data_IF_234966917155
#
_entry.id   IF_234966917155
#
_cell.length_a   1.000
_cell.length_b   1.000
_cell.length_c   1.000
_cell.angle_alpha   90.00
_cell.angle_beta   90.00
_cell.angle_gamma   90.00
#
_symmetry.space_group_name_H-M   'P 1'
#
loop_
_entity.id
_entity.type
_entity.pdbx_description
1 polymer ?
#
# COMPACT_ATOMS: atom_id res chain seq x y z
N UNK A 1 -32.00 44.10 30.65
CA UNK A 1 -32.54 43.81 29.42
C UNK A 1 -30.97 42.81 28.43
N UNK A 2 -30.90 41.72 29.16
CA UNK A 2 -29.64 41.18 28.44
C UNK A 2 -29.93 39.47 28.29
N UNK A 3 -31.06 38.56 28.44
CA UNK A 3 -31.00 37.17 28.05
C UNK A 3 -31.73 36.52 26.93
N UNK A 4 -32.22 37.63 26.15
CA UNK A 4 -33.23 37.01 24.93
C UNK A 4 -32.24 36.65 23.95
N UNK A 5 -31.15 36.85 23.91
CA UNK A 5 -30.34 37.04 22.43
C UNK A 5 -29.21 36.11 22.31
N UNK A 6 -28.95 35.43 23.86
CA UNK A 6 -28.03 33.90 23.55
C UNK A 6 -28.53 32.79 22.83
N UNK A 7 -30.04 32.91 23.58
CA UNK A 7 -30.53 31.38 22.97
C UNK A 7 -30.87 31.28 21.13
N UNK A 8 -30.96 32.19 20.93
CA UNK A 8 -30.80 32.34 19.35
C UNK A 8 -29.91 32.12 18.29
N UNK A 9 -29.02 32.32 19.30
CA UNK A 9 -27.44 32.15 18.80
C UNK A 9 -27.04 30.70 18.66
N UNK A 10 -27.64 29.93 20.09
CA UNK A 10 -27.13 28.38 20.40
C UNK A 10 -28.11 27.64 19.22
N UNK A 11 -29.22 27.74 19.08
CA UNK A 11 -30.07 27.01 18.23
C UNK A 11 -29.71 27.15 16.70
N UNK A 12 -29.23 28.13 16.62
CA UNK A 12 -28.48 28.39 14.96
C UNK A 12 -27.26 27.33 14.55
N UNK A 13 -26.36 27.58 16.03
CA UNK A 13 -24.72 27.14 15.85
C UNK A 13 -25.07 25.61 15.75
N UNK A 14 -25.78 25.00 16.32
CA UNK A 14 -26.62 23.24 16.00
C UNK A 14 -26.97 23.00 15.39
N UNK A 15 -27.75 24.00 14.16
CA UNK A 15 -28.40 23.37 13.16
C UNK A 15 -27.26 23.37 11.45
N UNK A 16 -26.13 24.32 12.38
CA UNK A 16 -25.19 24.70 11.04
C UNK A 16 -24.10 22.60 11.30
N UNK A 17 -24.05 22.50 12.41
CA UNK A 17 -23.38 21.61 13.21
C UNK A 17 -23.89 20.01 12.37
N UNK A 18 -24.95 19.96 12.64
CA UNK A 18 -26.11 19.03 12.47
C UNK A 18 -25.95 18.41 10.23
N UNK A 19 -25.82 20.02 9.30
CA UNK A 19 -25.28 19.77 8.02
C UNK A 19 -24.40 19.73 7.40
N UNK A 20 -23.21 19.68 8.86
CA UNK A 20 -21.89 19.32 8.41
C UNK A 20 -21.52 17.83 8.75
N UNK A 21 -22.29 16.82 8.90
CA UNK A 21 -21.63 15.57 9.21
C UNK A 21 -20.64 15.15 7.77
N UNK A 22 -19.97 15.18 7.23
CA UNK A 22 -19.03 14.75 6.51
C UNK A 22 -19.84 13.11 6.15
N UNK A 23 -20.42 12.79 4.79
CA UNK A 23 -20.64 11.01 4.38
C UNK A 23 -19.43 11.23 4.43
N UNK A 24 -18.84 10.56 5.53
CA UNK A 24 -16.72 9.77 5.30
C UNK A 24 -17.51 8.85 3.86
N UNK A 25 -17.52 9.35 2.69
CA UNK A 25 -17.33 8.24 1.43
C UNK A 25 -15.72 7.80 1.98
N UNK A 26 -16.08 6.74 2.10
CA UNK A 26 -15.22 5.32 2.05
C UNK A 26 -14.60 5.51 0.96
N UNK A 27 -13.20 6.06 0.51
CA UNK A 27 -12.67 6.24 -0.26
C UNK A 27 -12.64 4.64 -0.50
N UNK A 28 -13.57 4.19 -1.26
CA UNK A 28 -13.15 2.63 -1.86
C UNK A 28 -11.99 3.05 -2.85
N UNK A 29 -10.98 2.60 -2.70
CA UNK A 29 -9.53 2.86 -4.08
C UNK A 29 -9.95 2.20 -4.78
N UNK A 30 -10.24 3.22 -6.03
CA UNK A 30 -9.97 2.32 -7.27
C UNK A 30 -9.07 1.86 -8.12
N UNK A 31 -8.56 0.82 -8.54
CA UNK A 31 -7.10 0.26 -8.74
C UNK A 31 -7.53 -0.58 -9.80
N UNK A 32 -6.38 -0.79 -10.32
CA UNK A 32 -6.39 -1.92 -11.52
C UNK A 32 -4.84 -2.96 -11.56
N UNK A 33 -5.45 -4.23 -11.32
CA UNK A 33 -5.21 -5.68 -11.27
C UNK A 33 -4.85 -6.23 -12.33
N UNK A 34 -3.68 -7.12 -12.33
CA UNK A 34 -3.53 -7.97 -13.11
C UNK A 34 -3.42 -9.33 -12.29
N UNK A 35 -4.03 -10.32 -12.68
CA UNK A 35 -3.87 -12.12 -12.63
C UNK A 35 -2.87 -12.83 -13.77
N UNK A 36 -1.80 -13.60 -13.42
CA UNK A 36 -1.72 -14.09 -14.42
C UNK A 36 -1.34 -15.92 -13.87
N UNK A 37 -2.09 -16.78 -14.65
CA UNK A 37 -2.01 -18.33 -14.20
C UNK A 37 -0.86 -18.80 -14.17
N UNK A 38 0.37 -18.38 -14.92
CA UNK A 38 1.78 -19.15 -14.67
C UNK A 38 2.79 -17.78 -14.39
N UNK A 39 2.69 -17.20 -13.71
CA UNK A 39 3.43 -16.06 -13.56
C UNK A 39 5.35 -16.39 -14.12
N UNK A 40 5.77 -16.83 -13.55
CA UNK A 40 6.76 -17.42 -13.72
C UNK A 40 7.71 -17.70 -14.92
N UNK A 41 6.35 -18.02 -15.96
CA UNK A 41 6.37 -17.83 -17.49
C UNK A 41 6.66 -16.41 -18.00
N UNK A 42 6.47 -15.59 -17.40
CA UNK A 42 6.46 -13.77 -17.90
C UNK A 42 7.94 -13.61 -17.73
N UNK A 43 8.55 -12.39 -18.43
CA UNK A 43 9.62 -11.94 -18.13
C UNK A 43 9.32 -10.43 -16.66
N UNK A 44 9.72 -10.49 -16.01
CA UNK A 44 9.90 -10.06 -14.55
C UNK A 44 10.90 -9.25 -14.24
N UNK A 45 11.08 -7.81 -13.93
CA UNK A 45 12.12 -7.21 -13.26
C UNK A 45 11.50 -7.05 -11.94
N UNK A 46 12.64 -7.12 -10.78
CA UNK A 46 12.28 -6.19 -9.78
C UNK A 46 12.61 -4.88 -9.79
N UNK A 47 12.29 -3.80 -8.43
CA UNK A 47 12.49 -2.82 -7.94
C UNK A 47 13.97 -1.92 -9.01
N UNK A 48 14.99 -3.21 -8.56
CA UNK A 48 16.35 -2.91 -9.07
C UNK A 48 16.43 -2.55 -10.73
N UNK A 49 15.21 -3.03 -11.08
CA UNK A 49 15.09 -3.28 -12.86
C UNK A 49 16.21 -4.44 -13.26
N UNK A 50 16.47 -5.35 -12.32
CA UNK A 50 17.29 -6.85 -12.74
C UNK A 50 15.99 -7.86 -12.80
N UNK A 51 16.89 -8.87 -13.68
CA UNK A 51 15.54 -9.98 -13.91
C UNK A 51 15.25 -11.00 -12.21
N UNK A 52 14.34 -11.22 -12.12
CA UNK A 52 13.77 -11.78 -11.46
C UNK A 52 14.95 -13.40 -11.15
N UNK A 53 15.22 -13.74 -9.98
CA UNK A 53 16.00 -14.73 -9.31
C UNK A 53 14.74 -15.93 -9.57
N UNK A 54 15.27 -17.01 -9.54
CA UNK A 54 14.73 -18.30 -9.13
C UNK A 54 13.99 -18.57 -7.53
N UNK A 55 14.31 -17.65 -6.72
CA UNK A 55 13.99 -17.75 -5.50
C UNK A 55 12.60 -16.69 -5.67
N UNK A 56 12.94 -15.38 -6.21
CA UNK A 56 11.69 -14.32 -6.35
C UNK A 56 10.53 -14.97 -7.17
N UNK A 57 11.00 -15.41 -8.35
CA UNK A 57 10.22 -15.91 -9.48
C UNK A 57 9.21 -17.60 -8.32
N UNK A 58 9.36 -18.05 -7.55
CA UNK A 58 9.10 -19.29 -6.94
C UNK A 58 8.15 -18.32 -5.44
N UNK A 59 8.22 -17.14 -5.39
CA UNK A 59 6.94 -15.92 -4.71
C UNK A 59 6.17 -15.78 -5.52
N UNK A 60 6.35 -15.50 -6.79
CA UNK A 60 5.21 -15.79 -7.92
C UNK A 60 3.79 -16.85 -8.32
N UNK A 61 3.06 -17.14 -6.45
CA UNK A 61 2.38 -18.14 -6.72
C UNK A 61 1.17 -18.16 -8.18
N UNK A 62 0.33 -18.58 -8.60
CA UNK A 62 -0.53 -18.59 -9.27
C UNK A 62 -1.52 -17.83 -9.38
N UNK A 63 -1.93 -17.11 -10.11
CA UNK A 63 -2.91 -15.95 -10.25
C UNK A 63 -2.62 -14.87 -9.14
N UNK A 64 -1.85 -14.55 -8.50
CA UNK A 64 -1.44 -13.78 -7.75
C UNK A 64 -1.50 -11.94 -7.99
N UNK A 65 -2.20 -11.51 -7.69
CA UNK A 65 -2.71 -10.48 -8.20
C UNK A 65 -1.66 -9.56 -8.47
N UNK A 66 -1.32 -8.43 -8.88
CA UNK A 66 -0.25 -7.34 -9.15
C UNK A 66 -1.41 -5.94 -9.61
N UNK A 67 -0.76 -5.55 -8.79
CA UNK A 67 -1.73 -4.08 -8.51
C UNK A 67 -1.07 -3.20 -9.98
N UNK A 68 -1.83 -2.19 -10.54
CA UNK A 68 -0.58 -2.31 -11.72
C UNK A 68 -1.06 -0.47 -11.28
N UNK A 69 0.32 -0.29 -11.22
CA UNK A 69 0.76 1.37 -11.02
C UNK A 69 0.79 2.58 -12.20
N UNK A 70 1.48 1.66 -13.26
CA UNK A 70 1.67 2.79 -14.44
C UNK A 70 1.47 1.25 -15.96
N UNK A 71 0.48 1.41 -16.67
CA UNK A 71 0.05 0.79 -17.59
C UNK A 71 0.91 0.46 -18.66
N UNK A 72 1.29 1.13 -18.85
CA UNK A 72 2.45 1.78 -19.98
C UNK A 72 3.72 2.38 -19.44
N UNK A 73 5.05 2.22 -19.12
CA UNK A 73 6.08 2.95 -18.61
C UNK A 73 7.26 2.05 -19.14
N UNK A 74 8.37 2.83 -19.25
CA UNK A 74 9.44 2.55 -19.53
C UNK A 74 10.50 2.15 -18.90
N UNK A 75 11.70 1.51 -18.97
CA UNK A 75 12.55 0.83 -18.19
C UNK A 75 13.62 2.23 -18.35
N UNK A 76 14.61 2.31 -17.07
CA UNK A 76 15.60 2.96 -17.15
C UNK A 76 16.37 3.52 -18.36
N UNK A 77 16.49 2.35 -18.91
CA UNK A 77 17.51 2.08 -20.40
C UNK A 77 16.74 3.26 -21.68
N UNK A 78 15.33 3.40 -21.09
CA UNK A 78 14.69 5.03 -22.14
C UNK A 78 14.23 4.33 -23.10
N UNK A 79 14.01 2.96 -23.93
CA UNK A 79 13.38 2.17 -24.69
C UNK A 79 12.58 1.09 -24.45
N UNK A 80 12.79 0.09 -23.67
CA UNK A 80 11.85 -0.93 -23.25
C UNK A 80 10.84 -0.67 -22.79
N UNK A 81 9.73 -0.80 -23.44
CA UNK A 81 8.17 -1.28 -22.69
C UNK A 81 7.93 -2.24 -21.57
N UNK A 82 7.34 -1.41 -20.57
CA UNK A 82 6.71 -2.67 -19.67
C UNK A 82 5.53 -1.86 -18.73
N UNK A 83 4.56 -2.41 -18.07
CA UNK A 83 3.88 -2.44 -17.20
C UNK A 83 4.38 -2.24 -16.00
N UNK A 84 4.66 -1.15 -14.94
CA UNK A 84 4.49 -1.25 -13.18
C UNK A 84 3.70 -1.80 -13.00
N UNK A 85 3.82 -2.77 -11.45
CA UNK A 85 3.41 -3.38 -10.54
C UNK A 85 3.71 -3.37 -9.61
N UNK A 86 2.50 -3.06 -8.27
CA UNK A 86 3.18 -3.41 -6.97
C UNK A 86 2.45 -4.95 -6.54
N UNK A 87 3.29 -5.71 -5.82
CA UNK A 87 3.20 -6.67 -5.63
C UNK A 87 3.37 -6.93 -3.94
N UNK A 88 2.37 -7.27 -3.18
CA UNK A 88 2.12 -6.56 -1.77
C UNK A 88 3.27 -6.23 -1.11
N UNK A 89 4.07 -5.01 -1.65
CA UNK A 89 4.50 -3.74 -1.16
C UNK A 89 5.51 -3.50 -2.04
N UNK A 90 5.96 -4.88 -3.11
CA UNK A 90 7.32 -4.82 -4.25
C UNK A 90 6.96 -4.34 -5.32
N UNK A 91 7.95 -3.30 -5.92
CA UNK A 91 7.28 -3.20 -7.12
C UNK A 91 7.88 -3.68 -8.06
N UNK A 92 7.27 -4.42 -9.29
CA UNK A 92 7.91 -5.23 -10.53
C UNK A 92 7.67 -4.34 -11.73
N UNK A 93 8.49 -4.62 -12.62
CA UNK A 93 8.03 -4.87 -14.02
C UNK A 93 8.04 -5.59 -15.31
N UNK A 94 6.58 -5.88 -15.52
CA UNK A 94 6.45 -6.62 -16.10
C UNK A 94 7.00 -6.74 -18.30
N UNK A 95 7.81 -6.91 -18.59
CA UNK A 95 8.00 -6.11 -20.05
C UNK A 95 7.24 -6.51 -20.75
N UNK A 96 7.19 -6.31 -21.75
CA UNK A 96 6.38 -6.20 -23.69
C UNK A 96 7.32 -6.50 -24.05
N UNK A 97 6.94 -7.24 -25.19
CA UNK A 97 7.54 -7.57 -26.41
C UNK A 97 7.13 -6.81 -27.48
N UNK A 98 7.07 -6.56 -28.62
CA UNK A 98 7.58 -5.49 -29.94
C UNK A 98 5.66 -5.41 -30.06
N UNK A 99 5.01 -6.94 -30.48
CA UNK A 99 3.68 -6.75 -30.23
C UNK A 99 3.13 -5.60 -29.03
N UNK A 100 3.79 -5.59 -28.03
CA UNK A 100 2.89 -5.21 -26.78
C UNK A 100 2.47 -5.63 -25.90
N UNK A 101 2.34 -7.17 -26.19
CA UNK A 101 2.28 -8.06 -25.22
C UNK A 101 2.79 -8.53 -23.86
N UNK A 102 2.81 -8.80 -23.14
CA UNK A 102 3.43 -9.41 -21.86
C UNK A 102 4.56 -10.01 -22.71
N UNK A 103 6.20 -9.89 -22.04
CA UNK A 103 6.90 -10.74 -22.52
C UNK A 103 7.01 -12.14 -22.12
N UNK A 104 6.71 -13.10 -22.84
CA UNK A 104 5.82 -14.98 -22.34
C UNK A 104 4.96 -14.98 -22.07
N UNK A 105 3.73 -14.11 -22.38
CA UNK A 105 2.07 -14.19 -22.27
C UNK A 105 1.82 -15.57 -23.15
N UNK A 106 2.23 -16.08 -24.14
CA UNK A 106 1.56 -17.52 -24.32
C UNK A 106 1.98 -18.64 -23.57
N UNK A 107 3.52 -18.63 -23.00
CA UNK A 107 3.57 -19.27 -21.86
C UNK A 107 3.27 -19.32 -20.77
N UNK A 108 2.53 -18.22 -20.14
CA UNK A 108 1.67 -17.77 -18.96
C UNK A 108 0.47 -18.11 -19.03
N UNK A 109 -0.22 -18.85 -19.82
CA UNK A 109 -1.68 -19.62 -19.54
C UNK A 109 -2.62 -18.54 -19.51
N UNK A 110 -3.29 -18.39 -18.87
CA UNK A 110 -4.61 -16.77 -18.58
C UNK A 110 -4.44 -16.10 -18.17
N UNK A 111 -3.96 -14.94 -18.76
CA UNK A 111 -3.71 -13.77 -17.98
C UNK A 111 -5.01 -12.37 -17.81
N UNK A 112 -5.40 -12.48 -16.93
CA UNK A 112 -6.47 -11.33 -16.68
C UNK A 112 -6.66 -9.58 -16.30
N UNK A 113 -7.18 -8.70 -16.98
CA UNK A 113 -6.80 -7.73 -16.56
C UNK A 113 -7.87 -7.02 -15.98
N UNK A 114 -8.04 -6.46 -14.88
CA UNK A 114 -9.21 -5.83 -13.99
C UNK A 114 -8.81 -4.04 -13.76
N UNK A 115 -9.72 -3.35 -14.65
CA UNK A 115 -9.64 -1.82 -14.66
C UNK A 115 -10.70 -1.30 -13.31
N UNK A 116 -10.32 -0.45 -12.67
CA UNK A 116 -10.93 0.06 -11.93
C UNK A 116 -11.97 -0.78 -10.98
N UNK A 117 -11.42 -1.68 -10.70
CA UNK A 117 -11.89 -2.78 -9.30
C UNK A 117 -11.68 -1.76 -8.08
N UNK A 118 -12.62 -1.84 -7.52
CA UNK A 118 -12.87 -1.93 -5.57
C UNK A 118 -11.78 -2.03 -4.70
N UNK A 119 -10.60 -1.42 -4.36
CA UNK A 119 -10.19 -1.95 -3.59
C UNK A 119 -10.63 -2.14 -1.82
N UNK A 120 -10.45 -3.66 -1.56
CA UNK A 120 -10.49 -4.04 -0.28
C UNK A 120 -9.64 -4.30 -0.06
N UNK A 121 -9.53 -4.60 1.82
CA UNK A 121 -8.19 -4.75 2.45
C UNK A 121 -8.52 -5.19 3.68
N UNK A 122 -9.63 -5.87 4.30
CA UNK A 122 -10.07 -6.39 5.36
C UNK A 122 -10.13 -7.75 5.24
N UNK A 123 -10.24 -8.55 5.89
CA UNK A 123 -10.08 -9.79 6.60
C UNK A 123 -11.68 -10.43 6.92
N UNK A 124 -12.02 -11.37 5.85
CA UNK A 124 -13.13 -12.17 6.78
C UNK A 124 -12.96 -13.33 6.93
N UNK A 125 -14.34 -14.15 8.54
CA UNK A 125 -14.13 -15.30 8.73
C UNK A 125 -14.85 -16.25 8.12
N UNK A 126 -15.21 -17.02 7.41
CA UNK A 126 -15.99 -18.24 7.10
C UNK A 126 -17.12 -18.91 8.78
N UNK A 127 -18.05 -18.02 8.57
CA UNK A 127 -18.68 -18.25 9.99
C UNK A 127 -19.47 -19.94 9.50
N UNK A 128 -19.87 -20.00 8.43
CA UNK A 128 -20.15 -21.33 7.48
C UNK A 128 -20.02 -22.22 7.16
N UNK A 129 -19.43 -23.33 6.81
CA UNK A 129 -19.38 -23.98 6.11
C UNK A 129 -19.52 -23.79 4.57
N UNK A 130 -20.19 -22.73 3.84
CA UNK A 130 -21.22 -22.35 2.99
C UNK A 130 -20.43 -22.09 1.90
N UNK A 131 -19.64 -21.13 1.86
CA UNK A 131 -18.83 -20.07 1.17
C UNK A 131 -17.94 -21.32 0.54
N UNK A 132 -18.32 -20.77 -0.67
CA UNK A 132 -17.76 -21.41 -1.90
C UNK A 132 -16.79 -20.42 -2.71
N UNK A 133 -15.14 -21.14 -2.74
CA UNK A 133 -13.90 -20.59 -3.23
C UNK A 133 -14.11 -20.88 -4.64
N UNK A 134 -14.14 -19.82 -5.71
CA UNK A 134 -14.27 -19.96 -7.32
C UNK A 134 -12.80 -20.04 -7.51
N UNK A 135 -12.38 -21.29 -8.13
CA UNK A 135 -11.12 -20.81 -9.04
C UNK A 135 -11.02 -19.52 -9.81
N UNK A 136 -9.60 -18.88 -9.89
CA UNK A 136 -9.57 -17.76 -10.79
C UNK A 136 -9.90 -18.11 -12.77
N UNK A 137 -9.45 -19.51 -12.95
CA UNK A 137 -10.07 -19.67 -14.33
C UNK A 137 -11.12 -20.26 -14.29
N UNK A 138 -11.81 -20.29 -13.34
CA UNK A 138 -13.21 -21.06 -13.16
C UNK A 138 -13.86 -22.60 -13.26
N UNK A 139 -12.73 -22.91 -13.32
CA UNK A 139 -12.49 -24.67 -13.98
C UNK A 139 -13.24 -25.09 -12.54
N UNK A 140 -12.65 -24.65 -11.15
CA UNK A 140 -13.16 -25.58 -9.79
C UNK A 140 -13.93 -25.09 -8.69
N UNK A 141 -14.20 -25.63 -7.72
CA UNK A 141 -15.22 -25.17 -6.89
C UNK A 141 -14.64 -25.30 -5.51
N UNK A 142 -14.28 -24.93 -4.84
CA UNK A 142 -13.67 -25.23 -3.50
C UNK A 142 -14.28 -24.59 -2.13
N UNK A 143 -15.20 -25.97 -1.47
CA UNK A 143 -15.85 -25.25 -0.38
C UNK A 143 -15.09 -25.09 0.92
N UNK A 144 -15.25 -23.90 1.71
CA UNK A 144 -14.67 -23.55 2.55
C UNK A 144 -14.71 -23.69 3.86
N UNK A 145 -14.43 -24.07 4.72
CA UNK A 145 -14.39 -24.69 5.74
C UNK A 145 -15.28 -23.31 6.91
N UNK A 146 -15.83 -23.85 7.86
CA UNK A 146 -15.85 -22.88 8.77
C UNK A 146 -14.47 -22.13 9.87
N UNK A 147 -14.36 -21.03 10.22
CA UNK A 147 -13.32 -20.75 10.80
C UNK A 147 -12.28 -20.08 9.64
N UNK A 148 -12.52 -20.87 8.27
CA UNK A 148 -11.05 -20.04 7.39
C UNK A 148 -11.39 -18.35 7.32
N UNK A 149 -10.05 -18.13 7.32
CA UNK A 149 -9.77 -16.59 7.10
C UNK A 149 -9.21 -16.23 5.66
N UNK A 150 -10.25 -15.06 5.25
CA UNK A 150 -9.76 -14.78 3.64
C UNK A 150 -9.58 -12.95 3.62
N UNK A 151 -8.26 -13.23 3.12
CA UNK A 151 -8.40 -11.40 2.80
C UNK A 151 -8.89 -11.18 1.64
N UNK A 152 -9.94 -9.95 1.39
CA UNK A 152 -10.34 -9.33 0.45
C UNK A 152 -9.32 -8.57 -0.37
N UNK A 153 -9.00 -8.71 -1.48
CA UNK A 153 -7.66 -7.70 -2.09
C UNK A 153 -8.66 -6.51 -3.14
N UNK A 154 -9.45 -7.12 -3.62
CA UNK A 154 -10.25 -5.96 -4.67
C UNK A 154 -11.79 -6.53 -5.15
N UNK A 155 -12.95 -5.94 -5.40
CA UNK A 155 -13.96 -6.67 -5.92
C UNK A 155 -13.92 -6.36 -7.62
N UNK A 156 -14.45 -6.98 -8.18
CA UNK A 156 -14.65 -6.76 -9.80
C UNK A 156 -16.05 -7.87 -9.54
N UNK A 157 -16.47 -6.75 -10.91
CA UNK A 157 -17.90 -7.50 -11.68
C UNK A 157 -18.68 -7.95 -10.27
N UNK A 158 -19.05 -7.89 -9.18
CA UNK A 158 -19.24 -7.96 -7.74
C UNK A 158 -18.93 -9.29 -7.49
N UNK A 159 -18.02 -9.53 -7.67
CA UNK A 159 -17.36 -11.03 -7.08
C UNK A 159 -16.14 -10.13 -5.87
N UNK A 160 -15.64 -10.67 -4.97
CA UNK A 160 -14.51 -10.33 -3.98
C UNK A 160 -13.71 -11.22 -4.52
N UNK A 161 -12.49 -10.58 -5.25
CA UNK A 161 -11.23 -11.74 -4.90
C UNK A 161 -10.37 -11.16 -3.83
N UNK A 162 -10.13 -12.86 -3.56
CA UNK A 162 -9.64 -13.05 -1.94
C UNK A 162 -8.57 -14.36 -2.14
N UNK A 163 -7.92 -13.99 -0.77
CA UNK A 163 -6.62 -14.96 -0.52
C UNK A 163 -7.24 -15.38 0.59
N UNK A 164 -6.85 -17.14 0.43
CA UNK A 164 -7.14 -17.95 1.43
C UNK A 164 -5.89 -17.67 2.66
N UNK A 165 -5.63 -17.05 3.97
CA UNK A 165 -4.78 -17.02 5.08
C UNK A 165 -4.30 -18.22 5.74
N UNK A 166 -3.63 -18.40 6.17
CA UNK A 166 -3.12 -19.75 6.26
C UNK A 166 -2.60 -21.31 5.31
N UNK A 167 -3.45 -20.83 4.36
CA UNK A 167 -3.24 -22.08 3.24
C UNK A 167 -1.82 -21.92 2.60
N UNK A 168 -1.38 -22.80 1.36
CA UNK A 168 -0.43 -22.28 0.42
C UNK A 168 -0.51 -21.10 -0.46
N UNK A 169 -0.83 -20.08 0.02
CA UNK A 169 -1.25 -18.73 -0.46
C UNK A 169 -2.23 -19.05 -1.74
N UNK A 170 -3.34 -19.79 -1.46
CA UNK A 170 -4.43 -20.26 -2.27
C UNK A 170 -5.33 -18.56 -2.53
N UNK A 171 -6.12 -18.53 -4.13
CA UNK A 171 -6.82 -17.28 -4.62
C UNK A 171 -7.95 -17.29 -5.59
N UNK A 172 -8.86 -16.94 -5.27
CA UNK A 172 -9.77 -16.97 -6.28
C UNK A 172 -11.19 -15.75 -5.63
N UNK A 173 -12.15 -16.23 -6.13
CA UNK A 173 -13.25 -15.30 -6.03
C UNK A 173 -14.31 -16.10 -4.69
N UNK A 174 -14.95 -15.07 -4.62
CA UNK A 174 -16.02 -15.33 -3.70
C UNK A 174 -17.37 -14.34 -3.70
N UNK A 175 -18.30 -14.88 -4.07
CA UNK A 175 -19.70 -14.26 -4.19
C UNK A 175 -20.29 -13.52 -2.94
N UNK A 176 -19.72 -12.60 -2.38
CA UNK A 176 -20.41 -12.06 -0.77
C UNK A 176 -22.13 -11.96 -0.97
N UNK A 177 -22.42 -11.37 -2.07
CA UNK A 177 -23.69 -10.86 -1.84
C UNK A 177 -24.55 -12.16 -2.25
N UNK A 178 -24.36 -13.36 -2.31
CA UNK A 178 -25.02 -14.27 -2.00
C UNK A 178 -25.01 -14.52 -0.72
N UNK A 179 -24.28 -14.33 -0.03
CA UNK A 179 -24.29 -14.33 1.64
C UNK A 179 -24.06 -13.44 2.64
N UNK A 180 -25.24 -13.87 4.07
CA UNK A 180 -25.52 -13.00 4.42
C UNK A 180 -24.18 -13.05 5.87
N UNK A 181 -24.34 -11.57 5.83
CA UNK A 181 -23.21 -10.92 6.44
C UNK A 181 -23.71 -11.60 8.18
N UNK A 182 -22.91 -11.86 9.16
CA UNK A 182 -22.95 -11.97 10.42
C UNK A 182 -23.87 -13.97 10.69
N UNK A 183 -24.25 -14.30 9.34
CA UNK A 183 -24.49 -15.98 9.18
C UNK A 183 -23.49 -16.26 9.09
N UNK A 184 -23.14 -16.26 7.87
CA UNK A 184 -21.98 -17.12 6.72
C UNK A 184 -21.03 -16.61 6.61
N UNK A 185 -20.47 -15.24 6.73
CA UNK A 185 -19.11 -14.83 7.08
C UNK A 185 -19.18 -13.34 8.37
N UNK A 186 -18.33 -13.23 8.59
CA UNK A 186 -18.43 -11.86 9.41
C UNK A 186 -17.31 -11.52 8.75
N UNK A 187 -16.74 -9.70 8.84
CA UNK A 187 -15.50 -8.77 8.48
C UNK A 187 -14.64 -8.99 10.43
N UNK A 188 -13.54 -9.51 10.04
CA UNK A 188 -13.07 -9.31 11.31
C UNK A 188 -12.41 -7.86 10.83
N UNK A 189 -12.72 -6.58 11.65
CA UNK A 189 -12.32 -5.68 12.46
C UNK A 189 -10.81 -5.62 12.82
N UNK A 190 -9.66 -5.46 11.64
CA UNK A 190 -8.25 -5.66 12.68
C UNK A 190 -7.35 -6.47 12.08
N UNK A 191 -7.76 -7.25 10.99
CA UNK A 191 -6.64 -8.09 10.41
C UNK A 191 -6.30 -7.37 8.85
N UNK A 192 -6.74 -6.28 8.41
CA UNK A 192 -5.40 -5.66 7.98
C UNK A 192 -4.20 -5.97 8.41
N UNK A 193 -3.06 -6.40 7.73
CA UNK A 193 -1.47 -6.20 8.61
C UNK A 193 -1.51 -5.84 9.80
N UNK A 194 -1.99 -5.65 11.23
CA UNK A 194 -2.11 -5.22 12.27
C UNK A 194 -1.16 -3.75 12.10
N UNK A 195 -1.71 -2.65 12.08
CA UNK A 195 -0.55 -1.11 12.17
C UNK A 195 0.58 -1.49 12.26
N UNK A 196 0.60 -1.51 13.35
CA UNK A 196 2.16 -1.71 14.38
C UNK A 196 2.78 -2.78 13.44
N UNK A 197 2.17 -3.75 12.32
CA UNK A 197 3.09 -4.94 11.63
C UNK A 197 3.21 -3.74 9.93
N UNK A 198 2.39 -3.14 9.48
CA UNK A 198 2.52 -2.18 8.03
C UNK A 198 3.79 -1.35 8.85
N UNK A 199 3.76 -0.72 9.80
CA UNK A 199 4.68 -0.10 10.01
C UNK A 199 6.11 -0.94 9.69
N UNK A 200 6.21 -1.78 10.83
CA UNK A 200 7.14 -2.71 11.00
C UNK A 200 7.83 -2.88 9.82
N UNK A 201 7.33 -3.11 8.77
CA UNK A 201 7.44 -3.28 7.42
C UNK A 201 8.21 -2.40 6.81
N UNK A 202 7.09 -1.19 6.80
CA UNK A 202 8.61 0.33 6.67
C UNK A 202 9.32 1.25 6.85
N UNK A 203 9.84 0.85 8.72
CA UNK A 203 10.75 0.97 9.47
C UNK A 203 12.10 0.70 8.98
N UNK A 204 12.36 -0.20 8.44
CA UNK A 204 13.81 -0.75 7.91
C UNK A 204 14.24 0.39 6.39
N UNK A 205 13.40 -0.32 5.83
CA UNK A 205 13.42 0.80 4.75
C UNK A 205 13.79 2.18 4.63
N UNK A 206 13.04 2.76 5.82
CA UNK A 206 13.36 4.61 6.39
C UNK A 206 14.23 4.24 6.96
N UNK A 207 14.90 3.60 8.03
CA UNK A 207 15.90 3.89 8.60
C UNK A 207 16.76 3.94 7.79
N UNK A 208 17.57 2.51 6.74
CA UNK A 208 18.39 2.62 5.71
C UNK A 208 18.69 4.42 5.15
N UNK A 209 17.14 4.92 4.76
CA UNK A 209 17.34 5.63 4.10
C UNK A 209 18.05 6.82 4.64
N UNK A 210 17.56 7.05 6.17
CA UNK A 210 18.06 7.71 7.08
C UNK A 210 19.42 7.94 7.10
N UNK A 211 19.85 6.68 7.27
CA UNK A 211 21.63 6.45 7.15
C UNK A 211 22.19 7.00 6.07
N UNK A 212 21.33 6.44 4.86
CA UNK A 212 22.37 7.07 3.32
C UNK A 212 22.31 8.81 3.62
N UNK A 213 21.09 9.68 4.31
CA UNK A 213 21.16 10.83 4.39
C UNK A 213 22.41 11.47 5.04
N UNK A 214 22.49 10.75 6.55
CA UNK A 214 23.49 10.98 7.35
C UNK A 214 24.62 10.73 7.22
N UNK A 215 25.20 9.69 6.39
CA UNK A 215 26.35 9.51 5.94
C UNK A 215 26.77 10.41 4.65
N UNK A 216 26.21 11.16 3.83
CA UNK A 216 26.57 12.21 2.92
C UNK A 216 26.22 13.57 3.39
N UNK A 217 25.77 13.74 4.45
CA UNK A 217 25.77 15.04 5.52
C UNK A 217 27.09 15.16 5.75
N UNK A 218 27.96 13.88 6.44
CA UNK A 218 28.74 14.22 7.37
C UNK A 218 29.99 14.06 6.54
N UNK A 219 29.71 13.15 5.15
CA UNK A 219 30.71 13.25 4.12
C UNK A 219 31.10 14.88 3.64
N UNK A 220 29.60 15.41 3.68
CA UNK A 220 29.67 17.10 3.29
C UNK A 220 30.57 18.06 3.97
N UNK A 221 29.92 18.22 5.35
CA UNK A 221 30.53 18.49 6.18
C UNK A 221 31.84 18.40 6.78
N UNK A 222 32.72 16.95 6.39
CA UNK A 222 34.27 17.02 6.40
C UNK A 222 34.57 17.52 5.28
N UNK A 223 33.91 17.71 4.20
CA UNK A 223 34.30 18.39 3.25
C UNK A 223 34.50 20.18 3.00
N UNK A 224 33.18 20.58 3.09
CA UNK A 224 33.43 21.77 3.63
C UNK A 224 34.50 22.75 5.03
N UNK A 225 35.11 21.72 5.76
CA UNK A 225 36.03 21.99 7.11
C UNK A 225 34.75 23.11 7.92
N UNK A 226 33.81 22.71 8.34
CA UNK A 226 32.66 23.62 8.95
C UNK A 226 33.08 23.66 10.32
N UNK A 227 32.98 24.74 10.53
CA UNK A 227 32.75 25.77 12.17
C UNK A 227 32.26 24.66 13.21
N UNK A 228 31.13 23.99 12.53
CA UNK A 228 30.03 23.55 13.47
C UNK A 228 30.81 21.99 13.70
N UNK A 229 30.80 21.87 15.08
CA UNK A 229 31.63 20.85 15.78
C UNK A 229 31.18 18.91 15.80
N UNK A 230 29.93 19.01 15.28
CA UNK A 230 28.69 17.69 14.66
C UNK A 230 28.32 18.07 13.20
N UNK A 231 28.09 17.45 12.24
CA UNK A 231 27.62 17.19 11.35
C UNK A 231 25.75 17.34 11.60
N UNK A 232 24.67 17.84 10.76
CA UNK A 232 23.42 17.46 11.23
C UNK A 232 22.87 15.96 11.01
N UNK A 233 22.33 15.36 11.92
CA UNK A 233 21.82 14.24 11.92
C UNK A 233 20.38 13.69 11.85
N UNK A 234 19.90 13.25 11.39
CA UNK A 234 18.43 12.28 11.28
C UNK A 234 18.57 11.24 12.44
N UNK A 235 17.39 11.71 13.36
CA UNK A 235 17.27 10.33 14.22
C UNK A 235 15.78 9.60 14.22
N UNK A 236 15.49 8.48 13.74
CA UNK A 236 14.28 8.14 14.16
C UNK A 236 13.71 7.30 15.19
N UNK A 237 12.21 8.05 15.92
CA UNK A 237 11.95 6.99 17.26
C UNK A 237 10.91 6.49 16.53
N UNK A 238 10.41 5.20 17.14
CA UNK A 238 9.85 4.37 16.85
C UNK A 238 8.51 4.64 18.00
N UNK A 239 7.44 5.31 17.64
CA UNK A 239 6.27 5.40 18.67
C UNK A 239 5.13 4.08 18.29
N UNK A 240 4.36 3.90 19.35
CA UNK A 240 2.98 2.73 18.99
C UNK A 240 2.09 3.05 18.13
N UNK A 241 2.07 3.99 17.17
CA UNK A 241 0.87 4.67 16.13
C UNK A 241 1.76 5.62 14.69
N UNK A 242 2.82 5.98 15.32
CA UNK A 242 3.59 6.72 14.57
C UNK A 242 5.07 6.69 14.48
N UNK A 243 5.88 6.42 13.52
CA UNK A 243 7.53 6.98 13.40
C UNK A 243 7.94 8.42 12.94
N UNK A 244 8.57 8.85 13.75
CA UNK A 244 8.87 10.25 13.77
C UNK A 244 10.59 10.30 13.39
N UNK A 245 10.98 10.86 12.67
CA UNK A 245 12.03 11.47 12.15
C UNK A 245 12.68 13.03 12.40
N UNK A 246 13.35 13.42 13.23
CA UNK A 246 13.96 14.90 14.07
C UNK A 246 15.46 14.96 13.60
N UNK A 247 15.37 16.35 13.16
CA UNK A 247 17.16 16.70 12.53
C UNK A 247 17.41 16.91 13.90
N UNK A 248 18.48 16.87 14.47
CA UNK A 248 19.59 17.36 15.36
C UNK A 248 20.24 17.77 14.61
N UNK A 249 20.73 19.26 15.23
CA UNK A 249 21.67 20.49 14.26
C UNK A 249 22.30 21.13 15.06
N UNK A 250 23.27 21.61 15.01
CA UNK A 250 23.46 22.94 15.71
C UNK A 250 23.20 24.46 15.04
N UNK A 251 22.74 23.65 13.89
CA UNK A 251 22.40 25.41 13.28
C UNK A 251 21.39 25.09 12.88
N UNK A 252 20.08 26.64 12.75
CA UNK A 252 18.48 26.87 13.00
C UNK A 252 17.95 25.69 11.62
N UNK A 253 17.34 25.03 12.31
CA UNK A 253 16.09 23.56 11.43
C UNK A 253 15.65 24.41 10.38
N UNK A 254 15.19 25.60 10.20
CA UNK A 254 14.64 26.39 9.07
C UNK A 254 15.63 26.42 7.50
N UNK A 255 16.99 26.43 7.84
CA UNK A 255 17.64 26.15 7.01
C UNK A 255 18.01 24.90 6.20
N UNK A 256 17.21 23.71 7.06
CA UNK A 256 16.91 22.36 6.02
C UNK A 256 15.74 22.28 5.94
N UNK A 257 14.79 23.33 5.81
CA UNK A 257 13.30 22.98 5.24
C UNK A 257 13.07 22.30 3.92
N UNK A 258 14.50 22.51 2.98
CA UNK A 258 14.26 22.19 1.69
C UNK A 258 14.68 20.76 1.70
N UNK A 259 15.67 20.63 2.26
CA UNK A 259 16.61 18.99 2.92
C UNK A 259 15.52 18.12 3.31
N UNK A 260 14.71 18.77 3.90
CA UNK A 260 13.58 17.92 5.17
C UNK A 260 11.94 17.38 4.10
N UNK A 261 12.05 18.58 3.16
CA UNK A 261 10.41 18.13 2.36
C UNK A 261 11.43 17.38 1.23
N UNK A 262 12.51 17.27 0.33
CA UNK A 262 12.99 16.60 -0.25
C UNK A 262 13.01 14.94 0.43
N UNK A 263 13.56 15.17 1.56
CA UNK A 263 13.47 13.57 1.99
C UNK A 263 12.19 13.08 2.44
N UNK A 264 11.77 13.95 2.76
CA UNK A 264 9.80 13.85 2.90
C UNK A 264 9.49 12.87 1.66
N UNK A 265 9.44 13.51 0.31
CA UNK A 265 8.85 13.03 -0.74
C UNK A 265 9.59 12.01 -0.89
N UNK A 266 10.91 11.90 -0.25
CA UNK A 266 11.56 10.32 -0.83
C UNK A 266 11.16 9.14 -0.03
N UNK A 267 10.58 9.87 1.42
CA UNK A 267 9.99 8.57 2.00
C UNK A 267 8.79 8.41 1.68
N UNK A 268 7.93 9.24 1.25
CA UNK A 268 6.54 9.26 0.76
C UNK A 268 7.18 8.05 -0.98
N UNK A 269 8.20 7.74 -0.87
CA UNK A 269 7.92 6.70 -2.57
C UNK A 269 7.99 5.42 -1.56
N UNK A 270 8.94 5.54 -0.54
CA UNK A 270 8.40 4.16 0.46
C UNK A 270 7.54 3.79 0.94
N UNK A 271 6.85 4.27 1.13
CA UNK A 271 5.35 4.18 1.84
C UNK A 271 3.96 4.02 0.67
N UNK A 272 4.96 3.94 -1.04
CA UNK A 272 3.66 3.56 -1.55
C UNK A 272 2.85 2.07 -1.60
N UNK A 273 1.87 1.88 -1.68
CA UNK A 273 0.93 0.63 -1.22
C UNK A 273 0.65 0.62 0.35
N UNK A 274 1.03 1.61 1.00
CA UNK A 274 0.77 1.44 2.28
C UNK A 274 -0.40 2.40 2.37
N UNK A 275 -1.34 2.50 4.14
CA UNK A 275 -2.34 3.64 4.48
C UNK A 275 -1.22 4.79 5.23
N UNK A 276 -0.07 4.65 5.49
CA UNK A 276 0.71 5.63 5.77
C UNK A 276 1.00 7.28 5.04
N UNK A 277 0.85 7.99 6.42
CA UNK A 277 0.63 9.33 5.44
C UNK A 277 2.45 10.19 5.89
N UNK A 278 3.03 10.55 5.37
CA UNK A 278 3.84 11.48 5.60
C UNK A 278 3.73 12.81 5.22
N UNK A 279 3.86 13.40 6.84
CA UNK A 279 3.83 15.40 7.42
C UNK A 279 5.01 15.68 7.16
N UNK A 280 5.65 16.37 6.66
CA UNK A 280 6.70 17.39 7.29
C UNK A 280 6.94 18.81 7.81
N UNK A 281 7.66 18.98 8.40
CA UNK A 281 7.98 20.33 8.46
C UNK A 281 9.40 20.65 8.98
N UNK A 282 9.73 21.76 8.76
CA UNK A 282 11.65 22.00 8.91
C UNK A 282 11.94 21.23 10.28
N UNK A 283 13.02 20.51 10.24
CA UNK A 283 13.59 19.15 11.13
C UNK A 283 12.92 18.31 11.89
N UNK A 284 11.56 18.22 10.79
CA UNK A 284 10.36 17.12 11.56
C UNK A 284 9.77 16.42 10.53
N UNK A 285 10.00 15.09 10.49
CA UNK A 285 8.77 14.27 9.44
C UNK A 285 8.00 13.22 10.54
N UNK A 286 6.91 13.44 10.30
CA UNK A 286 5.66 12.52 10.78
C UNK A 286 5.62 11.52 9.96
N UNK A 287 5.76 10.03 10.40
CA UNK A 287 5.13 8.62 9.36
C UNK A 287 3.72 8.33 10.51
N UNK A 288 2.66 8.41 9.75
CA UNK A 288 1.46 8.06 10.48
C UNK A 288 0.44 7.56 9.73
N UNK A 289 -0.47 7.48 10.55
CA UNK A 289 -2.10 7.12 9.96
C UNK A 289 -2.36 8.48 9.15
N UNK A 290 -3.47 8.83 8.56
CA UNK A 290 -4.17 9.81 8.52
C UNK A 290 -5.43 9.69 9.50
N UNK A 291 -4.86 10.13 10.70
CA UNK A 291 -6.07 10.36 11.65
C UNK A 291 -7.04 11.32 11.47
N UNK A 292 -8.22 10.85 11.56
CA UNK A 292 -9.39 11.79 11.09
C UNK A 292 -9.34 13.47 11.08
N UNK A 293 -8.79 14.01 10.68
CA UNK A 293 -9.09 15.93 10.63
C UNK A 293 -10.20 15.95 9.74
#
# INVERSE_FOLDING_TARGET
MTFKTIRAALALLCLVAALLTPTALQANGRASFVIVERPEALVIYNRYQQLLSENEKRALVPFLPINILDERTILSDGFTPCLKGDRKGDVVFLLRDESGSLAGERAAGRITYFRNATETHDTVECLAGAITLLDPAKSRRTRLASGTLARRIFVAQGLSYVEILGSREEYGWIDFRSLAKGRDWKSIEGTGVPRSEQLRKVIPPIKTKLNEVNEKLAELFKRLGSAASRPPRWNAEEGPAQFMCTLESELPVEQFARSSQLLAKNLETILLGTDLVVSSSPGRIEIGWTENR
#
